data_IF_410420556419
#
_entry.id   IF_410420556419
#
_cell.length_a   1.000
_cell.length_b   1.000
_cell.length_c   1.000
_cell.angle_alpha   90.00
_cell.angle_beta   90.00
_cell.angle_gamma   90.00
#
_symmetry.space_group_name_H-M   'P 1'
#
loop_
_entity.id
_entity.type
_entity.pdbx_description
1 polymer ?
#
# COMPACT_ATOMS: atom_id res chain seq x y z
N UNK A 1 -9.97 -10.26 -4.08
CA UNK A 1 -8.63 -10.76 -4.07
C UNK A 1 -7.59 -10.51 -5.28
N UNK A 2 -6.44 -9.61 -4.76
CA UNK A 2 -4.79 -9.78 -5.67
C UNK A 2 -4.37 -10.16 -5.70
N UNK A 3 -3.67 -10.40 -6.60
CA UNK A 3 -1.90 -11.43 -6.80
C UNK A 3 -0.88 -9.97 -6.37
N UNK A 4 0.32 -10.03 -5.97
CA UNK A 4 0.97 -8.82 -6.32
C UNK A 4 2.01 -9.80 -5.95
N UNK A 5 3.44 -8.91 -6.60
CA UNK A 5 4.74 -9.15 -6.34
C UNK A 5 5.43 -8.13 -5.66
N UNK A 6 6.21 -9.00 -4.61
CA UNK A 6 6.51 -8.19 -3.75
C UNK A 6 8.18 -8.38 -3.74
N UNK A 7 9.04 -7.55 -3.68
CA UNK A 7 10.87 -7.61 -3.33
C UNK A 7 10.64 -7.91 -2.29
N UNK A 8 11.54 -8.78 -2.05
CA UNK A 8 12.40 -8.94 -0.22
C UNK A 8 13.78 -8.36 -0.35
N UNK A 9 14.11 -7.19 0.00
CA UNK A 9 15.42 -7.07 0.11
C UNK A 9 15.74 -7.02 1.54
N UNK A 10 16.96 -8.29 1.54
CA UNK A 10 17.66 -9.11 2.50
C UNK A 10 19.12 -9.12 1.82
N UNK A 11 19.70 -10.06 2.67
CA UNK A 11 21.27 -10.41 2.07
C UNK A 11 20.94 -10.90 0.76
N UNK A 12 20.23 -11.78 0.38
CA UNK A 12 20.02 -12.01 -1.08
C UNK A 12 18.32 -11.53 -1.61
N UNK A 13 18.66 -10.53 -2.70
CA UNK A 13 17.34 -9.94 -3.38
C UNK A 13 16.74 -11.55 -3.86
N UNK A 14 15.29 -11.59 -2.90
CA UNK A 14 14.34 -12.46 -3.78
C UNK A 14 12.98 -11.27 -4.14
N UNK A 15 12.11 -12.60 -4.35
CA UNK A 15 10.78 -12.11 -5.47
C UNK A 15 9.57 -13.09 -5.04
N UNK A 16 8.88 -12.69 -4.70
CA UNK A 16 7.53 -13.33 -3.75
C UNK A 16 6.24 -12.80 -4.50
N UNK A 17 5.24 -13.76 -4.92
CA UNK A 17 4.10 -13.89 -5.46
C UNK A 17 2.91 -13.60 -4.29
N UNK A 18 2.56 -13.09 -3.56
CA UNK A 18 1.48 -13.21 -2.98
C UNK A 18 -0.13 -12.93 -3.32
N UNK A 19 -1.07 -13.74 -3.13
CA UNK A 19 -2.67 -13.32 -2.97
C UNK A 19 -2.73 -13.16 -1.80
N UNK A 20 -3.74 -12.02 -2.26
CA UNK A 20 -4.27 -11.50 -0.86
C UNK A 20 -5.62 -10.11 -1.42
N UNK A 21 -6.46 -10.25 -0.17
CA UNK A 21 -7.44 -8.95 -0.10
C UNK A 21 -7.07 -7.80 -0.65
N UNK A 22 -5.50 -7.19 -0.30
CA UNK A 22 -5.34 -5.77 -0.65
C UNK A 22 -3.84 -5.83 -0.47
N UNK A 23 -3.56 -4.84 -1.01
CA UNK A 23 -1.62 -4.47 -1.24
C UNK A 23 -1.04 -4.53 0.31
N UNK A 24 -1.81 -3.51 1.16
CA UNK A 24 -1.64 -3.98 2.70
C UNK A 24 -1.35 -5.34 3.19
N UNK A 25 -2.52 -5.82 3.66
CA UNK A 25 -2.55 -7.42 3.72
C UNK A 25 -1.69 -8.11 2.88
N UNK A 26 -0.84 -8.15 1.84
CA UNK A 26 0.33 -9.17 1.05
C UNK A 26 1.42 -8.15 1.54
N UNK A 27 1.38 -6.97 1.76
CA UNK A 27 3.00 -6.73 2.36
C UNK A 27 3.12 -7.44 4.27
N UNK A 28 2.01 -7.52 4.62
CA UNK A 28 1.74 -8.01 6.01
C UNK A 28 2.04 -9.53 6.34
N UNK A 29 1.27 -10.36 4.96
CA UNK A 29 1.82 -11.37 4.74
C UNK A 29 3.42 -11.57 4.71
N UNK A 30 3.67 -11.04 3.73
CA UNK A 30 5.12 -11.18 3.45
C UNK A 30 5.85 -10.34 4.64
N UNK A 31 5.93 -9.49 5.36
CA UNK A 31 6.77 -9.35 6.66
C UNK A 31 6.66 -10.76 8.00
N UNK A 32 5.18 -11.03 7.74
CA UNK A 32 5.31 -12.00 8.74
C UNK A 32 6.31 -13.48 8.09
N UNK A 33 5.67 -13.59 7.16
CA UNK A 33 6.78 -14.92 6.53
C UNK A 33 8.02 -14.93 6.26
N UNK A 34 8.77 -13.13 6.51
CA UNK A 34 10.04 -13.25 6.18
C UNK A 34 10.14 -11.87 6.77
N UNK A 35 11.04 -12.28 8.41
CA UNK A 35 10.97 -11.76 9.24
C UNK A 35 12.91 -10.82 8.98
N UNK A 36 12.96 -9.54 9.18
CA UNK A 36 14.33 -9.28 8.97
C UNK A 36 14.45 -9.00 7.47
N UNK A 37 13.80 -9.56 6.47
CA UNK A 37 13.38 -8.79 5.04
C UNK A 37 12.32 -7.71 4.69
N UNK A 38 13.32 -6.56 4.53
CA UNK A 38 12.71 -5.26 3.81
C UNK A 38 11.64 -5.64 2.73
N UNK A 39 10.00 -5.51 2.73
CA UNK A 39 9.26 -5.77 1.90
C UNK A 39 8.85 -4.56 1.37
N UNK A 40 8.79 -4.56 -0.19
CA UNK A 40 8.66 -3.58 -1.13
C UNK A 40 7.64 -4.37 -2.32
N UNK A 41 6.54 -3.37 -2.38
CA UNK A 41 5.83 -4.16 -4.02
C UNK A 41 6.56 -3.39 -4.84
N UNK A 42 6.43 -4.50 -6.05
CA UNK A 42 6.76 -4.10 -7.26
C UNK A 42 5.63 -3.95 -8.25
N UNK A 43 4.69 -4.80 -8.50
CA UNK A 43 3.67 -4.45 -9.27
C UNK A 43 2.89 -5.62 -8.51
N UNK A 44 0.91 -4.81 -8.79
CA UNK A 44 0.29 -6.20 -8.57
C UNK A 44 -0.04 -6.47 -9.94
N UNK A 45 0.13 -7.88 -9.73
CA UNK A 45 0.29 -8.76 -11.18
C UNK A 45 -1.23 -9.17 -11.84
N UNK A 46 -2.60 -9.06 -10.77
CA UNK A 46 -3.81 -8.91 -11.46
C UNK A 46 -4.15 -7.44 -11.19
N UNK A 47 -4.71 -6.64 -11.86
CA UNK A 47 -5.00 -5.76 -12.18
C UNK A 47 -6.64 -5.10 -11.82
N UNK A 48 -7.22 -6.14 -12.35
CA UNK A 48 -8.83 -5.91 -12.57
C UNK A 48 -9.33 -6.03 -10.99
N UNK A 49 -9.07 -6.39 -9.78
CA UNK A 49 -9.72 -5.85 -8.97
C UNK A 49 -8.76 -5.06 -7.95
N UNK A 50 -8.02 -4.07 -8.86
CA UNK A 50 -7.40 -2.90 -8.33
C UNK A 50 -8.54 -1.50 -8.00
N UNK A 51 -9.55 -1.49 -8.78
CA UNK A 51 -10.20 -0.23 -8.58
C UNK A 51 -11.50 -1.10 -8.41
N UNK A 52 -11.60 -0.71 -6.79
CA UNK A 52 -12.50 -0.65 -6.14
C UNK A 52 -13.90 -0.35 -6.80
N UNK A 53 -14.59 -1.05 -7.20
CA UNK A 53 -15.87 -0.44 -7.49
C UNK A 53 -16.70 -0.49 -5.87
N UNK A 54 -16.46 1.38 -5.59
CA UNK A 54 -17.21 1.54 -4.26
C UNK A 54 -16.20 2.54 -3.46
N UNK A 55 -15.43 3.24 -4.09
CA UNK A 55 -14.67 4.36 -3.40
C UNK A 55 -15.22 5.40 -3.46
N UNK A 56 -15.73 5.83 -1.98
CA UNK A 56 -16.15 7.11 -1.85
C UNK A 56 -16.04 8.54 -2.71
N UNK A 57 -15.08 8.04 -3.80
CA UNK A 57 -15.10 9.54 -4.61
C UNK A 57 -16.45 9.71 -5.65
N UNK A 58 -17.46 8.70 -5.31
CA UNK A 58 -18.90 9.88 -5.80
C UNK A 58 -19.34 10.14 -4.31
N UNK A 59 -18.95 11.63 -3.97
CA UNK A 59 -20.52 12.53 -3.42
C UNK A 59 -19.98 13.39 -4.19
N UNK A 60 -20.88 13.91 -5.01
CA UNK A 60 -20.91 14.98 -5.82
C UNK A 60 -21.40 16.36 -4.43
N UNK A 61 -19.88 16.85 -4.66
CA UNK A 61 -19.79 18.05 -3.74
C UNK A 61 -19.13 18.93 -4.08
N UNK A 62 -19.29 19.96 -5.57
CA UNK A 62 -18.76 21.00 -6.17
C UNK A 62 -18.56 21.75 -4.88
N UNK A 63 -17.12 22.20 -4.52
CA UNK A 63 -16.63 22.55 -3.53
C UNK A 63 -15.44 22.57 -3.08
N UNK A 64 -14.51 23.31 -3.04
CA UNK A 64 -13.05 23.45 -2.81
C UNK A 64 -11.79 22.37 -2.06
N UNK A 65 -11.00 22.62 -2.85
CA UNK A 65 -9.46 21.69 -2.65
C UNK A 65 -9.28 21.98 -1.04
N UNK A 66 -9.02 21.12 0.19
CA UNK A 66 -8.36 21.78 0.77
C UNK A 66 -7.19 21.94 1.00
N UNK A 67 -6.86 23.02 0.82
CA UNK A 67 -5.56 23.37 0.52
C UNK A 67 -4.46 23.19 2.09
N UNK A 68 -3.50 22.63 1.56
CA UNK A 68 -2.39 22.26 2.75
C UNK A 68 -3.19 22.81 4.58
N UNK A 69 -3.09 21.59 4.74
CA UNK A 69 -3.18 21.67 6.04
C UNK A 69 -1.59 21.85 6.80
N UNK A 70 -1.37 23.00 7.36
CA UNK A 70 -0.23 23.36 7.79
C UNK A 70 0.42 22.32 8.46
N UNK A 71 1.84 21.83 8.47
CA UNK A 71 2.76 21.29 9.67
C UNK A 71 3.00 22.51 10.41
N UNK A 72 1.88 22.05 12.13
CA UNK A 72 2.10 22.94 13.33
C UNK A 72 3.28 22.10 13.85
N UNK A 73 4.76 22.79 13.70
CA UNK A 73 5.67 22.72 14.82
C UNK A 73 5.32 23.18 16.17
N UNK A 74 5.09 22.41 16.99
CA UNK A 74 4.46 22.70 18.25
C UNK A 74 5.56 21.98 19.28
N UNK A 75 6.31 22.57 19.88
CA UNK A 75 7.39 22.58 21.11
C UNK A 75 8.55 22.93 20.81
N UNK A 76 9.26 23.46 21.81
CA UNK A 76 9.08 24.18 23.34
C UNK A 76 10.49 24.47 23.80
N UNK A 77 10.32 24.78 25.30
CA UNK A 77 11.57 25.40 26.07
C UNK A 77 11.82 26.60 25.61
#
# INVERSE_FOLDING_TARGET
MIRVLIRLESEVERQVSIRAESIRQALAAAQRAYPGSRARVIFPIDGESFFVKGSPAEEKTRGECPSAVGYSRESGA
#
